data_IF_851042533132
#
_entry.id   IF_851042533132
#
_cell.length_a   1.000
_cell.length_b   1.000
_cell.length_c   1.000
_cell.angle_alpha   90.00
_cell.angle_beta   90.00
_cell.angle_gamma   90.00
#
_symmetry.space_group_name_H-M   'P 1'
#
loop_
_entity.id
_entity.type
_entity.pdbx_description
1 polymer ?
#
# COMPACT_ATOMS: atom_id res chain seq x y z
N UNK A 1 -20.22 27.27 -23.31
CA UNK A 1 -20.42 26.51 -24.24
C UNK A 1 -18.89 25.88 -24.90
N UNK A 2 -18.92 24.54 -24.65
CA UNK A 2 -17.25 23.79 -24.53
C UNK A 2 -17.50 23.90 -26.26
N UNK A 3 -16.64 24.36 -27.14
CA UNK A 3 -16.33 24.13 -28.34
C UNK A 3 -15.69 22.52 -28.74
N UNK A 4 -16.20 22.13 -29.64
CA UNK A 4 -15.98 21.11 -30.16
C UNK A 4 -14.58 21.13 -30.69
N UNK A 5 -13.37 20.15 -29.97
CA UNK A 5 -12.18 20.57 -30.68
C UNK A 5 -12.31 18.74 -31.65
N UNK A 6 -11.79 18.84 -32.35
CA UNK A 6 -12.12 18.05 -33.74
C UNK A 6 -10.41 17.30 -34.02
N UNK A 7 -9.88 17.60 -33.46
CA UNK A 7 -7.99 17.25 -33.74
C UNK A 7 -7.29 17.33 -32.68
N UNK A 8 -6.56 16.39 -32.56
CA UNK A 8 -5.17 16.64 -31.97
C UNK A 8 -3.93 16.52 -32.15
N UNK A 9 -3.14 17.73 -31.81
CA UNK A 9 -2.03 18.22 -31.90
C UNK A 9 -0.87 17.66 -31.50
N UNK A 10 0.14 17.97 -31.99
CA UNK A 10 1.72 17.21 -32.00
C UNK A 10 2.27 17.43 -30.21
N UNK A 11 1.70 18.85 -29.63
CA UNK A 11 2.13 18.88 -28.42
C UNK A 11 1.03 18.04 -27.64
N UNK A 12 -0.07 18.05 -27.73
CA UNK A 12 -0.98 17.26 -27.19
C UNK A 12 -0.34 15.68 -26.70
N UNK A 13 -0.52 15.72 -28.27
CA UNK A 13 -0.07 14.19 -27.87
C UNK A 13 1.16 13.62 -27.37
N UNK A 14 2.18 14.80 -27.14
CA UNK A 14 3.47 14.50 -26.87
C UNK A 14 3.24 14.77 -24.84
N UNK A 15 2.68 15.75 -24.99
CA UNK A 15 1.61 15.36 -23.41
C UNK A 15 1.60 14.12 -22.95
N UNK A 16 0.20 13.84 -23.59
CA UNK A 16 -0.52 12.51 -23.35
C UNK A 16 1.06 11.30 -23.30
N UNK A 17 1.89 11.11 -23.99
CA UNK A 17 2.69 10.11 -24.04
C UNK A 17 3.67 10.50 -22.51
N UNK A 18 4.30 11.53 -22.36
CA UNK A 18 4.76 11.90 -21.59
C UNK A 18 4.38 11.70 -19.70
N UNK A 19 3.27 12.33 -19.91
CA UNK A 19 2.50 11.34 -18.56
C UNK A 19 2.27 9.61 -18.22
N UNK A 20 1.93 9.36 -19.98
CA UNK A 20 1.44 7.63 -19.63
C UNK A 20 2.79 7.52 -19.09
N UNK A 21 3.81 7.63 -19.45
CA UNK A 21 4.96 7.00 -19.84
C UNK A 21 5.78 6.85 -18.02
N UNK A 22 5.34 8.33 -17.45
CA UNK A 22 5.70 8.59 -16.43
C UNK A 22 5.19 7.73 -14.99
N UNK A 23 3.59 7.54 -15.43
CA UNK A 23 2.91 6.90 -14.72
C UNK A 23 3.24 5.15 -14.35
N UNK A 24 3.56 4.91 -16.07
CA UNK A 24 4.38 3.45 -15.78
C UNK A 24 5.33 3.40 -14.83
N UNK A 25 6.53 4.05 -15.18
CA UNK A 25 7.43 4.60 -14.38
C UNK A 25 7.06 4.18 -12.94
N UNK A 26 6.21 4.98 -12.52
CA UNK A 26 5.78 5.26 -11.22
C UNK A 26 4.97 4.34 -10.54
N UNK A 27 5.15 3.59 -11.54
CA UNK A 27 4.11 2.62 -11.11
C UNK A 27 2.15 2.65 -10.91
N UNK A 28 2.06 3.71 -11.49
CA UNK A 28 0.54 4.20 -11.43
C UNK A 28 -0.06 3.90 -12.65
N UNK A 29 -1.31 3.45 -12.81
CA UNK A 29 -2.54 3.22 -13.54
C UNK A 29 -2.35 4.47 -15.07
N UNK A 30 -2.65 3.50 -16.11
CA UNK A 30 -3.40 4.48 -17.35
C UNK A 30 -3.83 5.63 -17.36
N UNK A 31 -5.00 4.97 -16.17
CA UNK A 31 -6.39 5.69 -16.07
C UNK A 31 -5.68 6.98 -15.42
N UNK A 32 -5.15 7.12 -14.39
CA UNK A 32 -5.17 8.35 -13.63
C UNK A 32 -4.02 9.07 -14.48
N UNK A 33 -2.90 8.91 -15.03
CA UNK A 33 -2.54 9.44 -16.23
C UNK A 33 -3.37 10.09 -17.24
N UNK A 34 -4.04 9.82 -17.74
CA UNK A 34 -5.48 10.17 -18.62
C UNK A 34 -6.53 10.97 -18.33
N UNK A 35 -6.83 10.73 -16.53
CA UNK A 35 -7.65 11.91 -16.02
C UNK A 35 -6.48 13.26 -16.06
N UNK A 36 -5.80 13.23 -15.30
CA UNK A 36 -4.21 14.57 -15.23
C UNK A 36 -4.54 15.18 -16.82
N UNK A 37 -4.40 14.50 -17.68
CA UNK A 37 -3.72 14.77 -19.23
C UNK A 37 -5.28 15.56 -19.88
N UNK A 38 -6.65 15.22 -19.34
CA UNK A 38 -7.83 15.47 -19.71
C UNK A 38 -8.39 17.01 -19.18
N UNK A 39 -7.77 16.45 -17.41
CA UNK A 39 -7.68 18.16 -16.84
C UNK A 39 -6.86 18.99 -17.78
N UNK A 40 -5.88 19.05 -18.25
CA UNK A 40 -4.94 20.10 -18.53
C UNK A 40 -5.33 20.16 -19.87
N UNK A 41 -6.04 19.26 -21.05
CA UNK A 41 -6.37 19.51 -22.20
C UNK A 41 -7.37 20.07 -22.64
N UNK A 42 -8.25 20.24 -21.06
CA UNK A 42 -9.76 20.25 -20.97
C UNK A 42 -10.48 19.51 -21.96
N UNK A 43 -9.92 17.79 -21.92
CA UNK A 43 -10.51 16.84 -22.87
C UNK A 43 -11.45 15.72 -22.07
N UNK A 44 -12.08 14.94 -22.12
CA UNK A 44 -12.49 13.73 -21.16
C UNK A 44 -11.44 12.47 -21.42
N UNK A 45 -10.82 11.88 -20.46
CA UNK A 45 -10.00 10.85 -20.07
C UNK A 45 -10.47 10.02 -21.33
N UNK A 46 -11.70 9.47 -21.30
CA UNK A 46 -11.53 8.81 -22.59
C UNK A 46 -11.22 8.93 -23.98
N UNK A 47 -11.39 10.32 -24.20
CA UNK A 47 -10.58 10.86 -25.52
C UNK A 47 -9.63 11.11 -25.12
N UNK A 48 -8.47 11.32 -24.34
CA UNK A 48 -7.25 10.60 -23.60
C UNK A 48 -6.70 8.83 -24.26
N UNK A 49 -8.03 8.04 -23.77
CA UNK A 49 -7.65 6.49 -23.52
C UNK A 49 -8.07 6.39 -24.81
N UNK A 50 -8.89 6.88 -25.88
CA UNK A 50 -9.15 6.33 -27.21
C UNK A 50 -7.69 6.99 -28.17
N UNK A 51 -7.33 8.49 -28.14
CA UNK A 51 -5.96 8.87 -28.61
C UNK A 51 -5.01 7.87 -28.56
N UNK A 52 -4.88 7.53 -27.19
CA UNK A 52 -3.71 6.73 -26.86
C UNK A 52 -3.30 5.14 -27.68
N UNK A 53 -4.66 4.73 -27.13
CA UNK A 53 -5.35 3.39 -28.13
C UNK A 53 -5.06 2.96 -29.23
N UNK A 54 -5.14 4.11 -30.32
CA UNK A 54 -5.59 4.25 -31.79
C UNK A 54 -3.80 4.22 -32.06
N UNK A 55 -3.23 5.35 -31.46
CA UNK A 55 -1.76 5.31 -32.25
C UNK A 55 -0.86 5.83 -31.56
N UNK A 56 -0.53 6.19 -30.57
CA UNK A 56 0.50 6.28 -29.60
C UNK A 56 0.91 5.49 -28.58
N UNK A 57 -0.12 4.22 -28.47
CA UNK A 57 0.77 2.85 -27.65
C UNK A 57 1.34 2.06 -28.92
N UNK A 58 0.79 1.76 -29.89
CA UNK A 58 1.61 1.46 -31.33
C UNK A 58 3.10 2.37 -31.15
N UNK A 59 3.20 3.56 -31.55
CA UNK A 59 4.48 4.70 -31.28
C UNK A 59 5.36 4.49 -30.23
N UNK A 60 4.82 4.67 -28.87
CA UNK A 60 5.90 4.29 -27.96
C UNK A 60 5.87 2.77 -27.56
N UNK A 61 6.01 2.02 -28.21
CA UNK A 61 6.18 0.72 -27.58
C UNK A 61 7.53 0.15 -26.90
N UNK A 62 8.52 1.29 -27.06
CA UNK A 62 9.71 1.27 -27.09
C UNK A 62 9.84 1.39 -25.96
N UNK A 63 9.49 2.83 -25.32
CA UNK A 63 9.79 3.55 -24.54
C UNK A 63 8.93 3.05 -23.38
N UNK A 64 7.59 2.44 -23.34
CA UNK A 64 6.86 1.39 -22.43
C UNK A 64 7.45 0.54 -21.89
N UNK A 65 8.34 -0.35 -22.90
CA UNK A 65 9.50 -1.34 -22.31
C UNK A 65 9.88 -0.86 -21.31
N UNK A 66 10.96 -0.17 -21.66
CA UNK A 66 11.73 0.90 -20.82
C UNK A 66 11.14 0.98 -19.49
N UNK A 67 10.01 2.03 -19.81
CA UNK A 67 9.41 2.67 -18.40
C UNK A 67 9.32 1.14 -17.48
N UNK A 68 9.02 0.31 -18.09
CA UNK A 68 8.83 -1.28 -16.73
C UNK A 68 9.49 -1.59 -16.29
N UNK A 69 10.96 -1.79 -17.19
CA UNK A 69 12.02 -1.98 -17.37
C UNK A 69 12.52 -1.35 -15.97
N UNK A 70 12.52 -0.10 -15.98
CA UNK A 70 13.20 1.04 -15.21
C UNK A 70 12.49 0.85 -13.69
N UNK A 71 10.67 1.04 -13.79
CA UNK A 71 9.92 0.72 -12.55
C UNK A 71 10.46 -0.44 -12.36
N UNK A 72 10.56 -2.04 -12.59
CA UNK A 72 10.96 -3.36 -11.32
C UNK A 72 12.28 -3.25 -11.22
N UNK A 73 13.65 -2.26 -11.93
CA UNK A 73 14.55 -2.20 -11.09
C UNK A 73 14.76 -1.47 -9.89
N UNK A 74 14.01 -0.16 -9.78
CA UNK A 74 13.54 0.68 -8.94
C UNK A 74 13.06 -0.18 -7.51
N UNK A 75 11.55 -0.81 -8.01
CA UNK A 75 11.05 -1.85 -6.83
C UNK A 75 12.48 -3.25 -6.32
N UNK A 76 13.11 -3.44 -7.01
CA UNK A 76 14.60 -3.83 -6.70
C UNK A 76 15.48 -3.54 -5.78
N UNK A 77 15.55 -2.36 -6.28
CA UNK A 77 16.56 -1.38 -5.14
C UNK A 77 16.06 -1.22 -4.04
N UNK A 78 14.75 -0.71 -4.06
CA UNK A 78 13.77 -0.37 -2.81
C UNK A 78 13.72 -1.42 -1.61
N UNK A 79 13.52 -3.07 -2.23
CA UNK A 79 13.39 -3.93 -1.58
C UNK A 79 15.09 -4.63 -0.67
N UNK A 80 16.01 -4.38 -1.44
CA UNK A 80 17.35 -4.56 -1.09
C UNK A 80 17.62 -3.09 -0.05
N UNK A 81 17.32 -2.15 -0.56
CA UNK A 81 17.25 -1.08 1.35
C UNK A 81 16.55 -1.65 2.56
N UNK A 82 15.31 -2.01 2.24
CA UNK A 82 14.45 -2.38 2.86
C UNK A 82 15.39 -3.82 3.79
N UNK A 83 15.47 -4.50 3.17
CA UNK A 83 16.74 -5.41 3.90
C UNK A 83 17.90 -5.00 4.68
N UNK A 84 19.09 -4.17 4.22
CA UNK A 84 19.34 -3.11 4.89
C UNK A 84 19.04 -2.43 5.66
N UNK A 85 18.05 -1.91 5.87
CA UNK A 85 17.38 -1.12 7.06
C UNK A 85 16.61 -2.30 8.21
N UNK A 86 16.46 -3.24 7.82
CA UNK A 86 16.00 -4.51 9.06
C UNK A 86 16.89 -4.90 10.18
N UNK A 87 18.64 -4.93 9.22
CA UNK A 87 19.73 -5.46 10.42
C UNK A 87 20.09 -4.50 10.98
N UNK A 88 19.29 -3.29 11.26
CA UNK A 88 19.14 -3.03 12.84
C UNK A 88 18.19 -3.07 13.69
N UNK A 89 17.09 -3.93 13.67
CA UNK A 89 16.10 -4.11 14.87
C UNK A 89 17.58 -5.10 15.45
N UNK A 90 18.05 -4.97 16.59
CA UNK A 90 19.11 -5.53 17.81
C UNK A 90 18.10 -6.84 18.32
N UNK A 91 18.03 -7.87 17.37
CA UNK A 91 17.25 -8.84 18.06
C UNK A 91 17.39 -9.16 19.86
N UNK A 92 18.41 -8.41 20.40
CA UNK A 92 18.58 -8.12 21.94
C UNK A 92 17.69 -7.36 22.60
N UNK A 93 17.05 -6.22 22.09
CA UNK A 93 15.94 -5.53 22.52
C UNK A 93 15.04 -5.92 22.35
N UNK A 94 14.73 -6.38 21.08
CA UNK A 94 13.54 -7.32 21.00
C UNK A 94 12.98 -8.45 22.12
N UNK A 95 14.29 -9.03 22.19
CA UNK A 95 13.81 -10.25 23.37
C UNK A 95 14.36 -9.79 24.75
N UNK A 96 14.82 -8.58 24.51
CA UNK A 96 14.23 -7.82 26.31
C UNK A 96 12.93 -7.32 26.50
N UNK A 97 12.52 -6.48 25.62
CA UNK A 97 11.29 -6.51 25.52
C UNK A 97 10.09 -7.45 25.75
N UNK A 98 10.38 -8.59 24.70
CA UNK A 98 9.38 -9.57 24.88
C UNK A 98 9.59 -9.92 26.45
N UNK A 99 10.87 -10.97 27.08
CA UNK A 99 10.95 -10.86 28.52
C UNK A 99 10.12 -9.99 29.15
N UNK A 100 10.07 -8.98 29.19
CA UNK A 100 9.47 -7.87 30.21
C UNK A 100 8.62 -8.25 29.94
N UNK A 101 7.45 -8.63 29.21
CA UNK A 101 6.26 -8.60 28.70
C UNK A 101 6.22 -9.50 29.59
N UNK A 102 6.02 -11.13 29.14
CA UNK A 102 6.31 -12.36 29.87
C UNK A 102 6.34 -12.13 31.34
N UNK A 103 7.10 -11.59 31.96
CA UNK A 103 7.46 -11.46 32.92
C UNK A 103 6.79 -10.41 33.94
N UNK A 104 5.67 -9.71 33.35
CA UNK A 104 4.16 -8.71 33.31
C UNK A 104 2.94 -9.70 34.12
N UNK A 105 3.12 -10.72 32.84
CA UNK A 105 1.84 -12.10 32.72
C UNK A 105 1.94 -12.76 33.88
N UNK A 106 3.46 -13.22 34.63
CA UNK A 106 3.45 -14.07 35.48
C UNK A 106 3.33 -13.62 36.63
N UNK A 107 3.11 -12.18 36.74
CA UNK A 107 2.72 -11.36 38.07
C UNK A 107 1.46 -10.73 38.30
N UNK A 108 0.56 -11.28 36.83
CA UNK A 108 -0.53 -10.82 36.56
C UNK A 108 -1.52 -12.43 36.56
N UNK A 109 -1.90 -12.65 37.87
CA UNK A 109 -2.41 -14.11 37.61
C UNK A 109 -3.65 -13.97 38.53
N UNK A 110 -4.89 -13.67 37.80
CA UNK A 110 -6.28 -13.79 37.95
C UNK A 110 -6.54 -14.99 38.47
N UNK A 111 -5.91 -16.02 37.90
CA UNK A 111 -6.32 -17.16 38.14
C UNK A 111 -6.40 -18.31 39.71
N UNK A 112 -5.29 -17.64 40.15
CA UNK A 112 -4.95 -17.88 41.97
C UNK A 112 -6.46 -17.61 42.36
N UNK A 113 -7.54 -16.73 42.21
CA UNK A 113 -8.12 -16.04 43.02
C UNK A 113 -9.56 -17.12 43.07
N UNK A 114 -9.86 -17.70 41.93
CA UNK A 114 -10.84 -18.53 41.85
C UNK A 114 -10.82 -19.74 42.39
N UNK A 115 -9.62 -20.20 42.64
CA UNK A 115 -9.39 -21.13 43.38
C UNK A 115 -9.36 -21.30 44.80
N UNK A 116 -8.98 -20.48 45.14
CA UNK A 116 -9.56 -19.65 46.82
C UNK A 116 -10.69 -19.32 47.43
N UNK A 117 -11.61 -18.40 46.39
CA UNK A 117 -12.91 -18.09 46.21
C UNK A 117 -14.02 -19.45 45.92
N UNK A 118 -13.54 -20.15 45.28
CA UNK A 118 -13.92 -21.30 45.07
C UNK A 118 -14.32 -22.02 46.80
N UNK A 119 -12.99 -22.77 47.51
CA UNK A 119 -12.95 -23.38 48.54
C UNK A 119 -12.78 -22.61 49.97
N UNK A 120 -13.55 -21.29 50.04
CA UNK A 120 -14.48 -20.28 50.82
C UNK A 120 -15.64 -20.12 50.86
N UNK A 121 -16.40 -20.34 49.35
CA UNK A 121 -17.54 -20.74 49.28
C UNK A 121 -18.07 -22.17 49.84
N UNK A 122 -17.47 -23.24 50.08
CA UNK A 122 -17.37 -24.00 50.65
C UNK A 122 -17.63 -24.45 52.12
N UNK A 123 -16.71 -23.25 52.58
CA UNK A 123 -16.27 -23.42 54.37
C UNK A 123 -17.82 -22.57 54.88
N UNK A 124 -18.29 -21.66 53.57
CA UNK A 124 -19.45 -20.44 54.69
C UNK A 124 -20.57 -21.27 54.35
N UNK A 125 -20.93 -22.40 53.55
CA UNK A 125 -22.51 -23.41 53.80
C UNK A 125 -22.37 -24.40 55.16
N UNK A 126 -22.66 -23.92 56.20
CA UNK A 126 -23.48 -24.91 56.69
C UNK A 126 -24.82 -24.87 57.53
N UNK A 127 -25.34 -25.93 57.73
CA UNK A 127 -26.20 -26.70 56.68
C UNK A 127 -28.20 -26.13 57.66
N UNK A 128 -28.84 -26.15 56.79
CA UNK A 128 -30.31 -26.35 56.63
C UNK A 128 -31.02 -25.07 57.40
N UNK A 129 -32.25 -25.10 56.60
CA UNK A 129 -33.63 -25.49 56.85
C UNK A 129 -34.55 -24.78 55.97
N UNK A 130 -35.71 -26.24 56.46
CA UNK A 130 -36.68 -26.70 55.99
C UNK A 130 -36.90 -26.84 54.50
#
# INVERSE_FOLDING_TARGET
MKLRQDGWTSREDQLLKEKVLSHIEQGSTQLNAFEEVALELNRTPAACGFRWNSSLRKECQKQISEAKRLRYAKRREEEKKSVEKVSDCNADQLIQKMNQWISRLEQNQPALDIKQKAEEAEKTGTPGKR
#
